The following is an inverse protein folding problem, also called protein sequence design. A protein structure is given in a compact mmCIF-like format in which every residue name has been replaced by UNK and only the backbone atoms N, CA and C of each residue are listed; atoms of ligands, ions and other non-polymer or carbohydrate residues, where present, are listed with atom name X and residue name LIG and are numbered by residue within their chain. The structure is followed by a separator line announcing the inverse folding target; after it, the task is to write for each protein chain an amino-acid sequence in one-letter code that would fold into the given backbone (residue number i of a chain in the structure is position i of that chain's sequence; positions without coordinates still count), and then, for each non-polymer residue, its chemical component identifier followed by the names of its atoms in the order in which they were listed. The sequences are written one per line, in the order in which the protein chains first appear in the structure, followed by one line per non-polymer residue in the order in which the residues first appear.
data_IF_670141770462
#
_entry.id   IF_670141770462
#
_cell.length_a   1.000
_cell.length_b   1.000
_cell.length_c   1.000
_cell.angle_alpha   90.00
_cell.angle_beta   90.00
_cell.angle_gamma   90.00
#
_symmetry.space_group_name_H-M   'P 1'
#
loop_
_entity.id
_entity.type
_entity.pdbx_description
1 polymer ?
#
# COMPACT_ATOMS: atom_id res chain seq x y z
N UNK A 1 60.43 -33.22 7.59
CA UNK A 1 61.07 -34.38 8.33
C UNK A 1 60.06 -34.54 9.73
N UNK A 2 59.32 -35.59 9.09
CA UNK A 2 59.10 -36.78 9.82
C UNK A 2 59.31 -36.88 11.06
N UNK A 3 58.41 -38.27 11.94
CA UNK A 3 57.19 -39.52 10.93
C UNK A 3 56.30 -39.43 12.07
N UNK A 4 55.25 -40.33 12.07
CA UNK A 4 53.84 -41.10 12.32
C UNK A 4 53.90 -41.64 13.22
N UNK A 5 53.12 -42.35 13.59
CA UNK A 5 52.50 -43.13 14.44
C UNK A 5 51.41 -42.94 15.55
N UNK A 6 50.54 -42.72 15.96
CA UNK A 6 49.51 -43.77 15.30
C UNK A 6 48.72 -45.41 16.15
N UNK A 7 47.92 -45.55 16.82
CA UNK A 7 47.00 -46.45 17.27
C UNK A 7 47.12 -46.59 18.84
N UNK A 8 46.17 -47.50 19.95
CA UNK A 8 44.69 -47.97 19.11
C UNK A 8 44.45 -47.75 20.38
N UNK A 9 42.26 -47.88 20.62
CA UNK A 9 41.24 -48.16 21.61
C UNK A 9 41.45 -49.79 21.93
N UNK A 10 41.06 -49.71 23.36
CA UNK A 10 39.44 -49.70 23.25
C UNK A 10 39.06 -50.38 24.94
N UNK A 11 37.91 -49.88 24.98
CA UNK A 11 36.56 -50.22 26.29
C UNK A 11 37.20 -49.91 27.51
N UNK A 12 36.16 -48.52 27.63
CA UNK A 12 35.53 -48.32 29.20
C UNK A 12 34.96 -49.76 29.62
N UNK A 13 34.37 -49.95 31.07
CA UNK A 13 33.35 -48.66 31.63
C UNK A 13 33.19 -48.09 33.05
N UNK A 14 32.45 -47.90 33.51
CA UNK A 14 31.72 -47.07 34.42
C UNK A 14 32.12 -46.72 35.76
N UNK A 15 31.93 -45.25 35.34
CA UNK A 15 32.04 -44.94 37.35
C UNK A 15 30.55 -43.65 36.61
N UNK A 16 29.32 -43.65 38.29
CA UNK A 16 28.23 -42.81 38.12
C UNK A 16 28.58 -41.30 38.15
N UNK A 17 27.92 -40.65 37.62
CA UNK A 17 27.79 -39.19 38.23
C UNK A 17 26.81 -38.41 38.25
N UNK A 18 26.00 -37.85 39.73
CA UNK A 18 25.12 -37.34 39.71
C UNK A 18 25.04 -35.76 39.63
N UNK A 19 24.01 -35.66 38.17
CA UNK A 19 23.63 -34.23 38.55
C UNK A 19 22.75 -33.54 39.41
N UNK A 20 23.19 -32.32 39.91
CA UNK A 20 22.41 -31.17 40.70
C UNK A 20 21.95 -30.57 39.76
N UNK A 21 20.49 -30.74 39.71
CA UNK A 21 19.96 -29.91 39.19
C UNK A 21 19.54 -28.53 39.60
N UNK A 22 19.95 -26.99 39.46
CA UNK A 22 19.82 -25.50 39.98
C UNK A 22 18.06 -25.59 40.07
N UNK A 23 17.46 -25.62 40.73
CA UNK A 23 16.01 -24.97 40.57
C UNK A 23 16.15 -23.38 40.23
N UNK A 24 15.94 -22.71 39.77
CA UNK A 24 14.95 -21.62 39.11
C UNK A 24 14.50 -21.41 40.24
N UNK A 25 14.97 -20.28 40.54
CA UNK A 25 13.54 -19.23 41.47
C UNK A 25 12.72 -18.91 41.29
N UNK A 26 11.15 -19.33 41.33
CA UNK A 26 10.09 -18.47 41.24
C UNK A 26 10.18 -16.75 41.10
N UNK A 27 11.22 -16.29 41.70
CA UNK A 27 10.99 -14.70 42.03
C UNK A 27 11.70 -14.52 40.91
N UNK A 28 12.99 -14.58 40.46
CA UNK A 28 13.68 -14.11 39.16
C UNK A 28 12.35 -14.49 37.58
N UNK A 29 11.76 -15.19 37.71
CA UNK A 29 10.61 -15.32 36.39
C UNK A 29 9.58 -14.17 36.79
N UNK A 30 9.60 -13.75 37.79
CA UNK A 30 8.55 -12.61 38.04
C UNK A 30 8.93 -11.00 37.52
N UNK A 31 10.74 -10.76 37.78
CA UNK A 31 11.30 -9.62 37.46
C UNK A 31 11.55 -9.77 36.05
N UNK A 32 11.06 -11.18 34.83
CA UNK A 32 11.25 -11.30 33.69
C UNK A 32 10.35 -10.99 32.99
N UNK A 33 8.85 -10.82 33.90
CA UNK A 33 7.34 -10.36 33.53
C UNK A 33 7.44 -9.22 33.63
N UNK A 34 7.99 -8.40 34.73
CA UNK A 34 7.99 -6.79 34.84
C UNK A 34 8.63 -6.08 33.78
N UNK A 35 9.72 -6.81 33.39
CA UNK A 35 10.02 -6.16 31.74
C UNK A 35 9.32 -6.10 30.73
N UNK A 36 8.67 -6.93 30.56
CA UNK A 36 8.13 -7.66 29.72
C UNK A 36 6.80 -6.80 29.29
N UNK A 37 6.09 -6.45 30.95
CA UNK A 37 5.07 -5.53 30.93
C UNK A 37 5.40 -4.02 30.55
N UNK A 38 6.33 -3.50 30.48
CA UNK A 38 6.49 -2.20 29.99
C UNK A 38 6.19 -2.15 28.67
N UNK A 39 6.58 -2.73 27.77
CA UNK A 39 6.20 -2.55 26.36
C UNK A 39 4.39 -2.48 26.18
N UNK A 40 3.76 -2.88 27.46
CA UNK A 40 2.43 -3.21 26.89
C UNK A 40 1.29 -2.19 27.44
N UNK A 41 2.06 -1.15 27.49
CA UNK A 41 1.41 -0.03 28.50
C UNK A 41 0.39 1.32 27.69
N UNK A 42 1.08 0.71 26.26
CA UNK A 42 0.18 1.89 25.37
C UNK A 42 -1.22 1.37 24.37
N UNK A 43 -1.64 0.21 25.26
CA UNK A 43 -3.31 -0.22 24.88
C UNK A 43 -4.05 -0.45 25.42
N UNK A 44 -4.86 0.22 26.24
CA UNK A 44 -6.26 0.18 26.97
C UNK A 44 -7.58 -0.65 26.15
N UNK A 45 -6.98 -0.93 24.59
CA UNK A 45 -7.69 -1.48 23.64
C UNK A 45 -7.96 -2.80 23.56
N UNK A 46 -6.55 -3.49 24.25
CA UNK A 46 -6.26 -5.06 23.89
C UNK A 46 -6.71 -5.80 25.55
N UNK A 47 -7.56 -5.17 26.60
CA UNK A 47 -7.77 -5.93 27.76
C UNK A 47 -9.52 -6.23 27.60
N UNK A 48 -10.09 -7.21 27.27
CA UNK A 48 -10.94 -7.40 27.34
C UNK A 48 -11.95 -8.35 26.22
N UNK A 49 -11.53 -9.50 25.93
CA UNK A 49 -12.49 -9.91 25.60
C UNK A 49 -13.02 -10.97 26.47
N UNK A 50 -14.51 -11.01 26.96
CA UNK A 50 -14.56 -12.61 28.05
C UNK A 50 -14.49 -13.55 27.40
N UNK A 51 -13.69 -14.36 28.19
CA UNK A 51 -13.18 -15.63 28.06
C UNK A 51 -14.63 -16.65 27.16
N UNK A 52 -15.67 -16.58 27.63
CA UNK A 52 -17.44 -17.19 26.51
C UNK A 52 -16.70 -16.88 25.26
N UNK A 53 -16.13 -15.56 24.63
CA UNK A 53 -16.59 -14.93 23.26
C UNK A 53 -15.37 -15.96 22.71
N UNK A 54 -14.30 -15.65 23.54
CA UNK A 54 -12.94 -16.29 22.96
C UNK A 54 -12.91 -17.67 23.07
N UNK A 55 -14.18 -18.24 23.41
CA UNK A 55 -13.46 -19.71 23.01
C UNK A 55 -15.17 -20.22 21.89
N UNK A 56 -16.18 -19.21 21.86
CA UNK A 56 -16.59 -19.37 20.32
C UNK A 56 -16.51 -18.66 19.11
N UNK A 57 -15.22 -18.09 19.31
CA UNK A 57 -14.71 -17.08 18.23
C UNK A 57 -13.16 -18.07 17.51
N UNK A 58 -12.65 -18.95 18.00
CA UNK A 58 -11.72 -20.11 17.90
C UNK A 58 -11.46 -20.52 16.69
N UNK A 59 -13.00 -20.73 16.65
CA UNK A 59 -13.09 -22.15 14.98
C UNK A 59 -13.48 -20.97 13.73
N UNK A 60 -13.90 -19.40 14.10
CA UNK A 60 -13.69 -18.52 13.17
C UNK A 60 -12.77 -18.56 12.52
N UNK A 61 -12.56 -18.39 10.76
CA UNK A 61 -11.35 -17.87 9.94
C UNK A 61 -12.18 -16.99 8.84
N UNK A 62 -10.98 -15.65 8.94
CA UNK A 62 -11.47 -14.26 7.84
C UNK A 62 -10.80 -14.95 6.79
N UNK A 63 -10.83 -14.91 5.56
CA UNK A 63 -9.86 -15.19 4.14
C UNK A 63 -9.81 -13.63 4.11
N UNK A 64 -9.11 -12.98 4.12
CA UNK A 64 -8.46 -11.31 3.62
C UNK A 64 -7.97 -11.49 2.27
N UNK A 65 -8.55 -11.18 1.41
CA UNK A 65 -7.84 -11.71 -0.38
C UNK A 65 -7.60 -10.19 -0.90
N UNK A 66 -6.48 -9.55 -1.72
CA UNK A 66 -6.55 -8.51 -2.17
C UNK A 66 -5.20 -8.45 -2.67
N UNK A 67 -4.22 -7.46 -3.32
CA UNK A 67 -3.22 -6.82 -3.64
C UNK A 67 -1.88 -7.12 -2.68
N UNK A 68 -0.92 -7.98 -3.07
CA UNK A 68 0.46 -7.82 -2.55
C UNK A 68 0.88 -6.71 -1.35
N UNK A 69 0.93 -4.98 -1.73
CA UNK A 69 1.19 -4.62 -1.27
C UNK A 69 0.21 -3.91 0.00
N UNK A 70 -0.86 -4.46 0.44
CA UNK A 70 -1.82 -4.09 1.35
C UNK A 70 -1.91 -5.58 2.07
N UNK A 71 -2.28 -6.68 1.18
CA UNK A 71 -2.67 -8.07 2.10
C UNK A 71 -1.43 -8.30 2.31
N UNK A 72 -0.72 -8.34 3.23
CA UNK A 72 0.79 -9.01 3.79
C UNK A 72 0.61 -10.18 4.97
N UNK A 73 0.96 -11.39 5.12
CA UNK A 73 0.56 -12.15 5.99
C UNK A 73 1.31 -11.80 7.18
N UNK A 74 2.21 -10.84 7.95
CA UNK A 74 2.27 -10.63 9.05
C UNK A 74 1.31 -10.03 9.70
N UNK A 75 0.50 -9.11 8.60
CA UNK A 75 -0.53 -8.21 9.25
C UNK A 75 -1.63 -9.59 9.74
N UNK A 76 -2.06 -10.44 8.84
CA UNK A 76 -2.82 -11.51 9.35
C UNK A 76 -2.46 -12.37 10.72
N UNK A 77 -1.24 -12.55 11.01
CA UNK A 77 -0.62 -13.03 11.37
C UNK A 77 -0.68 -12.43 13.40
N UNK A 78 -0.65 -10.99 12.90
CA UNK A 78 -0.74 -10.44 14.45
C UNK A 78 -1.78 -10.33 14.79
N UNK A 79 -2.71 -9.91 13.79
CA UNK A 79 -3.91 -9.81 13.97
C UNK A 79 -4.90 -10.86 14.63
N UNK A 80 -4.81 -12.32 14.05
CA UNK A 80 -4.92 -13.59 14.63
C UNK A 80 -4.37 -13.74 15.68
N UNK A 81 -3.26 -13.71 16.23
CA UNK A 81 -2.88 -13.48 17.43
C UNK A 81 -3.44 -11.93 18.86
N UNK A 82 -3.91 -11.14 18.32
CA UNK A 82 -4.75 -10.02 19.08
C UNK A 82 -5.87 -10.57 19.04
N UNK A 83 -6.63 -10.73 18.46
CA UNK A 83 -8.23 -11.35 18.06
C UNK A 83 -8.77 -12.74 18.38
N UNK A 84 -7.55 -13.49 18.62
CA UNK A 84 -7.63 -14.78 19.34
C UNK A 84 -8.38 -16.32 18.26
N UNK A 85 -8.75 -15.35 16.15
CA UNK A 85 -9.52 -16.30 15.67
C UNK A 85 -8.45 -15.82 14.50
N UNK A 86 -8.74 -17.27 13.27
CA UNK A 86 -7.64 -16.74 11.93
C UNK A 86 -7.95 -16.15 11.23
N UNK A 87 -6.89 -15.47 11.06
CA UNK A 87 -7.00 -14.19 9.61
C UNK A 87 -6.11 -15.53 8.79
N UNK A 88 -6.43 -15.44 7.09
CA UNK A 88 -5.86 -15.69 6.16
C UNK A 88 -6.01 -14.86 5.23
N UNK A 89 -4.45 -14.50 4.99
CA UNK A 89 -4.35 -13.56 3.88
C UNK A 89 -4.13 -13.96 2.41
N UNK A 90 -4.74 -13.57 1.44
CA UNK A 90 -4.25 -14.53 0.37
C UNK A 90 -4.18 -13.24 -0.95
N UNK A 91 -2.86 -13.51 -1.45
CA UNK A 91 -2.85 -12.33 -2.69
C UNK A 91 -2.70 -12.91 -3.82
N UNK A 92 -3.55 -11.57 -4.79
CA UNK A 92 -3.93 -11.68 -6.38
C UNK A 92 -3.23 -10.33 -6.90
N UNK A 93 -3.36 -10.90 -8.36
CA UNK A 93 -2.94 -9.35 -8.92
C UNK A 93 -4.58 -8.48 -9.06
N UNK A 94 -4.63 -7.25 -9.19
CA UNK A 94 -5.76 -6.08 -9.31
C UNK A 94 -6.74 -6.52 -10.37
N UNK A 95 -6.57 -7.29 -11.24
CA UNK A 95 -7.28 -7.68 -12.25
C UNK A 95 -7.89 -9.10 -11.66
N UNK A 96 -6.81 -9.54 -11.17
CA UNK A 96 -7.48 -11.30 -10.71
C UNK A 96 -8.57 -11.28 -9.50
N UNK A 97 -8.31 -10.11 -8.54
CA UNK A 97 -8.74 -9.54 -7.40
C UNK A 97 -10.17 -9.39 -7.64
N UNK A 98 -10.49 -8.46 -8.56
CA UNK A 98 -12.12 -7.88 -8.43
C UNK A 98 -12.50 -9.35 -9.39
N UNK A 99 -12.28 -9.87 -9.88
CA UNK A 99 -13.02 -11.16 -11.07
C UNK A 99 -13.13 -12.22 -9.86
N UNK A 100 -12.15 -12.52 -8.67
CA UNK A 100 -12.89 -13.28 -8.04
C UNK A 100 -13.84 -12.69 -6.66
N UNK A 101 -13.91 -11.84 -6.47
CA UNK A 101 -14.96 -11.32 -5.59
C UNK A 101 -15.89 -11.36 -6.68
N UNK A 102 -16.19 -11.01 -7.87
CA UNK A 102 -17.31 -10.80 -8.36
C UNK A 102 -17.28 -12.63 -8.87
N UNK A 103 -16.96 -13.05 -9.34
CA UNK A 103 -17.09 -15.10 -9.62
C UNK A 103 -17.19 -16.33 -8.98
N UNK A 104 -16.42 -15.45 -7.45
CA UNK A 104 -16.53 -16.72 -6.60
C UNK A 104 -16.63 -16.25 -4.88
N UNK A 105 -17.82 -15.08 -4.82
CA UNK A 105 -17.39 -14.19 -3.57
C UNK A 105 -17.74 -14.91 -2.12
N UNK A 106 -18.25 -16.28 -2.18
CA UNK A 106 -18.25 -16.92 -1.03
C UNK A 106 -16.60 -17.39 -0.79
N UNK A 107 -15.84 -17.07 -1.17
CA UNK A 107 -14.34 -17.98 -1.95
C UNK A 107 -13.25 -16.56 -0.57
N UNK A 108 -14.27 -15.34 -0.40
CA UNK A 108 -13.29 -14.75 0.35
C UNK A 108 -14.26 -13.65 1.14
N UNK A 109 -13.41 -13.52 2.29
CA UNK A 109 -14.58 -12.38 3.94
C UNK A 109 -14.41 -11.42 3.86
N UNK A 110 -12.77 -10.66 3.51
CA UNK A 110 -12.81 -9.67 3.26
C UNK A 110 -11.80 -8.96 2.11
N UNK A 111 -12.71 -8.48 1.29
CA UNK A 111 -12.10 -8.03 0.14
C UNK A 111 -11.42 -6.69 0.04
N UNK A 112 -10.14 -7.03 -0.12
CA UNK A 112 -9.52 -5.53 -0.60
C UNK A 112 -9.66 -4.99 -1.93
N UNK A 113 -10.21 -3.93 -1.67
CA UNK A 113 -11.18 -3.07 -2.78
C UNK A 113 -10.02 -1.73 -2.60
N UNK A 114 -9.45 -1.32 -4.20
CA UNK A 114 -9.02 -0.35 -4.95
C UNK A 114 -10.66 0.24 -4.36
N UNK A 115 -10.94 2.05 -4.45
CA UNK A 115 -11.68 2.60 -4.70
C UNK A 115 -12.88 2.29 -5.78
N UNK A 116 -12.27 2.16 -7.00
CA UNK A 116 -13.12 1.74 -8.20
C UNK A 116 -13.55 0.49 -8.09
N UNK A 117 -12.92 -0.58 -8.04
CA UNK A 117 -13.39 -1.75 -7.16
C UNK A 117 -14.57 -1.85 -6.53
N UNK A 118 -14.63 -0.89 -5.55
CA UNK A 118 -15.44 -0.73 -4.74
C UNK A 118 -16.41 -0.32 -5.51
N UNK A 119 -16.98 0.38 -6.05
CA UNK A 119 -17.52 0.60 -6.84
C UNK A 119 -18.65 -0.44 -8.17
N UNK A 120 -17.41 -0.94 -8.45
CA UNK A 120 -18.03 -1.93 -9.17
C UNK A 120 -18.35 -3.28 -8.25
N UNK A 121 -17.93 -3.91 -7.48
CA UNK A 121 -18.22 -4.50 -6.21
C UNK A 121 -19.99 -4.26 -5.25
N UNK A 122 -19.82 -2.83 -5.43
CA UNK A 122 -21.38 -2.37 -5.08
C UNK A 122 -22.36 -3.06 -6.25
N UNK A 123 -21.99 -2.29 -7.46
CA UNK A 123 -22.88 -2.43 -8.55
C UNK A 123 -23.26 -3.94 -9.08
N UNK A 124 -22.22 -4.71 -8.25
CA UNK A 124 -22.36 -6.23 -8.35
C UNK A 124 -22.89 -7.18 -7.57
N UNK A 125 -23.17 -5.98 -6.17
CA UNK A 125 -24.19 -6.72 -5.26
C UNK A 125 -23.40 -8.26 -4.09
N UNK A 126 -22.16 -7.80 -4.41
CA UNK A 126 -21.26 -8.99 -3.95
C UNK A 126 -20.56 -8.47 -2.28
N UNK A 127 -21.08 -7.38 -1.92
CA UNK A 127 -20.50 -6.71 -1.08
C UNK A 127 -21.59 -5.90 -0.23
N UNK A 128 -21.66 -6.08 1.32
CA UNK A 128 -22.60 -5.37 1.89
C UNK A 128 -21.94 -4.41 2.68
N UNK A 129 -22.68 -3.38 2.81
CA UNK A 129 -22.88 -2.30 3.62
C UNK A 129 -21.80 -1.83 4.96
N UNK A 130 -21.27 -1.56 5.01
CA UNK A 130 -20.41 -1.45 6.14
C UNK A 130 -20.84 -0.59 7.46
N UNK A 131 -21.28 -0.37 8.62
CA UNK A 131 -22.07 0.37 9.22
C UNK A 131 -21.35 1.07 10.21
N UNK A 132 -21.22 2.66 9.61
CA UNK A 132 -20.17 3.29 10.18
C UNK A 132 -20.17 3.46 11.85
N UNK A 133 -21.57 3.37 12.33
CA UNK A 133 -21.40 3.29 13.73
C UNK A 133 -20.55 2.47 14.70
N UNK A 134 -20.02 1.45 13.99
CA UNK A 134 -19.43 0.10 14.42
C UNK A 134 -17.89 0.49 14.41
N UNK A 135 -17.42 1.50 13.71
CA UNK A 135 -16.30 1.68 13.50
C UNK A 135 -15.65 2.76 14.76
N UNK A 136 -14.62 2.33 15.44
CA UNK A 136 -14.40 3.09 17.07
C UNK A 136 -13.63 4.28 16.67
N UNK A 137 -12.39 4.21 15.14
CA UNK A 137 -11.97 5.27 14.69
C UNK A 137 -12.28 6.03 13.79
N UNK A 138 -13.57 5.89 13.33
CA UNK A 138 -14.21 6.33 11.90
C UNK A 138 -14.18 8.10 12.20
N UNK A 139 -14.34 8.67 12.78
CA UNK A 139 -14.34 9.99 13.73
C UNK A 139 -12.87 10.78 13.37
N UNK A 140 -12.07 9.38 13.37
CA UNK A 140 -10.19 9.85 13.02
C UNK A 140 -9.97 9.83 11.71
N UNK A 141 -10.28 8.60 10.93
CA UNK A 141 -10.26 8.84 9.78
C UNK A 141 -9.98 10.35 9.53
N UNK A 142 -9.11 10.24 8.28
CA UNK A 142 -8.52 11.73 7.84
C UNK A 142 -9.55 12.46 7.18
N UNK A 143 -9.56 13.72 6.86
CA UNK A 143 -10.68 14.39 6.20
C UNK A 143 -10.97 13.98 4.75
N UNK A 144 -9.88 13.60 4.01
CA UNK A 144 -9.84 13.20 2.47
C UNK A 144 -10.61 12.05 2.28
N UNK A 145 -11.00 11.48 3.29
CA UNK A 145 -12.03 9.98 3.50
C UNK A 145 -13.77 10.55 3.75
N UNK A 146 -13.33 11.65 4.33
CA UNK A 146 -14.86 12.40 4.74
C UNK A 146 -15.15 13.53 4.63
N UNK A 147 -14.65 14.49 3.81
CA UNK A 147 -15.01 15.60 3.25
C UNK A 147 -14.32 15.72 1.91
N UNK A 148 -13.41 15.32 1.39
CA UNK A 148 -12.88 15.02 0.34
C UNK A 148 -11.34 16.57 0.36
N UNK A 149 -11.47 16.57 1.33
CA UNK A 149 -10.20 17.68 1.69
C UNK A 149 -9.36 18.02 2.90
N UNK A 150 -7.95 18.51 2.89
CA UNK A 150 -7.13 18.19 4.26
C UNK A 150 -6.43 19.68 4.78
N UNK A 151 -6.89 20.23 5.89
CA UNK A 151 -6.21 21.79 5.94
C UNK A 151 -6.90 22.75 4.96
N UNK A 152 -8.27 22.55 4.58
CA UNK A 152 -8.88 23.42 4.46
C UNK A 152 -8.71 23.09 2.86
N UNK A 153 -7.43 22.40 2.04
CA UNK A 153 -7.23 22.26 0.89
C UNK A 153 -7.74 21.24 -0.13
N UNK A 154 -8.94 21.39 -0.99
CA UNK A 154 -9.97 20.63 -1.81
C UNK A 154 -8.62 19.46 -2.48
N UNK A 155 -9.13 18.37 -2.64
CA UNK A 155 -8.14 17.06 -2.97
C UNK A 155 -8.96 16.80 -4.26
N UNK A 156 -8.01 16.94 -5.69
CA UNK A 156 -8.79 16.98 -6.59
C UNK A 156 -9.68 15.46 -6.95
N UNK A 157 -11.01 15.16 -7.91
CA UNK A 157 -12.24 14.47 -8.12
C UNK A 157 -11.73 13.91 -9.38
N UNK A 158 -10.12 14.18 -9.96
CA UNK A 158 -9.96 13.54 -11.26
C UNK A 158 -9.91 11.32 -11.07
N UNK A 159 -10.64 11.01 -11.75
CA UNK A 159 -10.40 9.43 -11.37
C UNK A 159 -12.00 9.28 -10.55
N UNK A 160 -11.57 8.40 -9.64
CA UNK A 160 -12.62 8.56 -8.60
C UNK A 160 -11.66 8.33 -7.31
N UNK A 161 -12.11 9.50 -6.32
CA UNK A 161 -11.37 10.12 -4.97
C UNK A 161 -11.79 8.86 -3.94
N UNK A 162 -11.13 8.28 -2.79
CA UNK A 162 -11.78 7.34 -2.29
C UNK A 162 -12.94 7.97 -0.98
N UNK A 163 -13.06 9.51 -1.13
CA UNK A 163 -14.33 9.65 -0.70
C UNK A 163 -15.58 9.18 -1.63
N UNK A 164 -15.67 9.91 -3.05
CA UNK A 164 -16.49 9.71 -3.50
C UNK A 164 -16.78 7.79 -3.56
N UNK A 165 -15.79 7.15 -3.44
CA UNK A 165 -15.78 5.98 -3.49
C UNK A 165 -16.72 5.08 -2.09
N UNK A 166 -16.24 5.57 -0.99
CA UNK A 166 -17.06 5.33 0.16
C UNK A 166 -18.39 4.96 0.84
N UNK A 167 -19.17 5.78 0.36
CA UNK A 167 -20.70 6.16 1.00
C UNK A 167 -21.56 4.79 0.08
N UNK A 168 -22.33 5.09 0.55
CA UNK A 168 -23.87 4.07 0.42
C UNK A 168 -25.01 5.02 0.74
N UNK A 169 -26.13 4.79 0.44
CA UNK A 169 -27.47 5.14 1.11
C UNK A 169 -27.89 4.46 2.13
N UNK A 170 -27.91 2.84 2.08
CA UNK A 170 -28.18 1.82 2.72
C UNK A 170 -27.53 0.76 2.40
N UNK A 171 -27.52 -0.50 3.47
CA UNK A 171 -26.93 -1.58 3.75
C UNK A 171 -26.53 -2.06 2.31
N UNK A 172 -27.48 -2.39 1.43
CA UNK A 172 -27.61 -3.26 0.45
C UNK A 172 -27.82 -2.35 -1.21
N UNK A 173 -27.81 -0.52 -0.68
CA UNK A 173 -27.48 -0.16 -2.10
C UNK A 173 -26.33 -0.77 -3.02
N UNK A 174 -26.72 -0.27 -4.59
CA UNK A 174 -25.36 -0.38 -5.34
C UNK A 174 -25.33 0.33 -5.91
N UNK A 175 -25.58 1.62 -5.92
CA UNK A 175 -25.17 2.74 -6.06
C UNK A 175 -24.19 3.63 -5.17
N UNK A 176 -23.27 4.09 -6.11
CA UNK A 176 -22.53 5.29 -4.71
C UNK A 176 -23.05 6.29 -4.13
N UNK A 177 -23.10 7.02 -3.05
CA UNK A 177 -23.43 8.17 -2.54
C UNK A 177 -22.43 9.18 -1.99
N UNK A 178 -22.34 10.62 -2.39
CA UNK A 178 -21.53 11.56 -2.83
C UNK A 178 -22.08 11.86 -1.43
N UNK A 179 -21.10 11.73 -0.52
CA UNK A 179 -20.87 12.23 0.95
C UNK A 179 -21.23 11.24 1.98
N UNK A 180 -20.52 11.44 2.99
CA UNK A 180 -21.17 10.33 4.05
C UNK A 180 -22.55 9.91 4.78
N UNK A 181 -22.66 8.72 4.63
CA UNK A 181 -23.69 8.24 5.19
C UNK A 181 -23.64 7.54 5.92
N UNK A 182 -24.17 6.45 7.03
CA UNK A 182 -24.46 5.78 7.90
C UNK A 182 -23.42 4.32 7.21
N UNK A 183 -23.42 4.21 6.11
CA UNK A 183 -22.98 2.65 5.49
C UNK A 183 -21.85 3.22 4.85
N UNK A 184 -20.40 2.54 4.56
CA UNK A 184 -20.23 2.73 3.69
C UNK A 184 -19.37 1.09 2.95
N UNK A 185 -18.94 1.06 1.73
CA UNK A 185 -19.07 0.10 0.58
C UNK A 185 -17.70 -0.38 1.14
N UNK A 186 -16.52 0.32 1.43
CA UNK A 186 -15.22 -0.02 1.94
C UNK A 186 -14.68 0.67 3.43
N UNK A 187 -13.67 0.27 3.86
CA UNK A 187 -13.21 1.01 5.10
C UNK A 187 -11.57 1.20 4.84
N UNK A 188 -11.25 2.35 4.43
CA UNK A 188 -10.27 2.76 3.92
C UNK A 188 -8.73 2.06 4.57
N UNK A 189 -7.56 1.16 4.31
CA UNK A 189 -6.47 0.89 4.97
C UNK A 189 -5.52 0.97 4.88
N UNK A 190 -4.91 1.70 3.64
CA UNK A 190 -4.09 2.11 2.96
C UNK A 190 -3.77 2.81 2.04
N UNK A 191 -3.31 3.76 1.59
CA UNK A 191 -3.39 4.55 0.19
C UNK A 191 -1.76 5.42 0.21
N UNK A 192 -1.79 6.13 -1.26
CA UNK A 192 -0.82 6.60 -1.24
C UNK A 192 -0.71 7.68 -2.48
N UNK A 193 0.28 7.78 -2.74
CA UNK A 193 0.50 8.70 -4.10
C UNK A 193 1.29 8.45 -4.63
N UNK A 194 1.69 8.36 -6.37
CA UNK A 194 2.56 7.80 -7.11
C UNK A 194 3.48 8.97 -7.97
N UNK A 195 4.51 8.82 -8.35
CA UNK A 195 5.08 9.54 -9.47
C UNK A 195 6.31 9.13 -10.15
N UNK A 196 7.42 9.75 -10.37
CA UNK A 196 7.98 9.10 -11.10
C UNK A 196 9.88 8.77 -10.19
N UNK A 197 10.48 7.86 -10.56
CA UNK A 197 11.43 7.20 -10.21
C UNK A 197 12.74 7.67 -10.85
N UNK A 198 13.74 8.35 -10.77
CA UNK A 198 14.94 8.48 -10.93
C UNK A 198 16.25 8.49 -11.00
N UNK A 199 17.10 8.50 -11.77
CA UNK A 199 18.77 8.46 -11.68
C UNK A 199 19.39 9.44 -11.34
N UNK A 200 19.43 10.54 -10.60
CA UNK A 200 19.88 11.96 -9.87
C UNK A 200 21.36 12.23 -10.69
N UNK A 201 22.16 10.73 -10.72
CA UNK A 201 23.28 10.72 -11.00
C UNK A 201 23.59 10.63 -12.37
N UNK A 202 22.90 9.98 -13.05
CA UNK A 202 22.91 9.86 -15.01
C UNK A 202 21.58 11.25 -15.48
N UNK A 203 20.40 11.62 -15.10
CA UNK A 203 19.53 12.49 -15.26
C UNK A 203 20.00 13.94 -15.42
N UNK A 204 20.84 14.29 -14.15
CA UNK A 204 21.71 15.67 -14.67
C UNK A 204 20.85 16.88 -14.02
N UNK A 205 19.77 17.15 -13.77
CA UNK A 205 18.99 17.59 -12.71
C UNK A 205 17.94 17.31 -12.70
N UNK A 206 17.16 18.18 -11.44
CA UNK A 206 16.37 17.73 -10.47
C UNK A 206 14.73 17.63 -11.56
N UNK A 207 14.60 16.63 -11.77
CA UNK A 207 13.24 15.62 -11.73
C UNK A 207 11.90 16.17 -10.52
N UNK A 208 11.01 17.38 -11.68
CA UNK A 208 9.54 17.96 -10.80
C UNK A 208 8.86 18.56 -11.69
N UNK A 209 8.61 17.79 -13.16
CA UNK A 209 7.65 17.36 -13.85
C UNK A 209 7.57 16.48 -14.78
N UNK A 210 6.48 16.07 -14.80
CA UNK A 210 5.78 14.61 -15.94
C UNK A 210 6.46 14.47 -17.05
N UNK A 211 6.48 15.52 -17.56
CA UNK A 211 7.38 15.86 -19.07
C UNK A 211 8.82 15.06 -19.30
N UNK A 212 9.22 14.94 -18.32
CA UNK A 212 10.38 14.53 -18.02
C UNK A 212 10.94 13.25 -18.38
N UNK A 213 9.54 12.43 -17.95
CA UNK A 213 9.56 10.95 -18.60
C UNK A 213 10.07 10.53 -20.02
N UNK A 214 9.05 11.78 -21.20
CA UNK A 214 9.20 12.23 -22.19
C UNK A 214 10.19 12.88 -23.00
N UNK A 215 11.58 13.44 -22.11
CA UNK A 215 12.19 14.13 -22.72
C UNK A 215 13.38 13.14 -23.51
N UNK A 216 13.62 13.72 -24.98
CA UNK A 216 14.30 12.83 -25.84
C UNK A 216 15.60 12.65 -25.29
N UNK A 217 16.20 13.51 -24.49
CA UNK A 217 17.72 13.14 -23.91
C UNK A 217 17.37 11.15 -23.56
N UNK A 218 16.37 11.03 -22.76
CA UNK A 218 16.25 9.66 -22.15
C UNK A 218 15.99 8.89 -23.12
N UNK A 219 15.48 8.92 -24.63
CA UNK A 219 15.52 8.20 -25.39
C UNK A 219 16.45 7.04 -25.12
N UNK A 220 15.75 5.23 -25.58
CA UNK A 220 15.93 4.31 -25.13
C UNK A 220 16.26 4.04 -24.07
N UNK A 221 15.66 4.62 -22.62
CA UNK A 221 16.06 4.75 -21.31
C UNK A 221 15.32 5.49 -20.26
N UNK A 222 13.95 5.16 -20.83
CA UNK A 222 12.95 5.34 -19.83
C UNK A 222 11.68 4.25 -20.01
N UNK A 223 11.31 4.11 -18.67
CA UNK A 223 10.39 3.27 -18.86
C UNK A 223 8.64 3.73 -18.44
N UNK A 224 7.68 3.21 -18.97
CA UNK A 224 6.24 3.15 -18.21
C UNK A 224 5.70 2.08 -17.65
N UNK A 225 4.57 2.24 -16.41
CA UNK A 225 3.60 1.52 -16.19
C UNK A 225 2.83 0.47 -17.20
N UNK A 226 2.69 -0.53 -17.16
CA UNK A 226 1.73 -1.44 -18.10
C UNK A 226 0.76 -1.87 -17.28
N UNK A 227 -0.26 -1.00 -16.44
CA UNK A 227 -0.92 -1.31 -15.98
C UNK A 227 -2.31 -0.34 -16.88
N UNK A 228 -3.41 -0.88 -17.76
CA UNK A 228 -4.00 -0.11 -18.31
C UNK A 228 -5.03 0.68 -17.51
N UNK A 229 -5.48 0.50 -16.63
CA UNK A 229 -6.52 1.63 -15.75
C UNK A 229 -5.28 2.68 -15.24
N UNK A 230 -3.96 2.41 -14.84
CA UNK A 230 -2.88 2.96 -14.40
C UNK A 230 -2.12 3.96 -15.12
N UNK A 231 -1.22 3.29 -15.85
CA UNK A 231 -0.47 3.39 -16.77
C UNK A 231 -0.75 4.73 -17.76
N UNK A 232 -2.18 4.69 -18.12
CA UNK A 232 -2.73 5.42 -19.34
C UNK A 232 -3.12 6.99 -18.43
N UNK A 233 -2.95 7.13 -16.95
CA UNK A 233 -3.18 8.22 -16.20
C UNK A 233 -1.46 8.69 -16.13
N UNK A 234 -0.67 7.69 -15.92
CA UNK A 234 0.77 8.35 -15.92
C UNK A 234 1.11 9.07 -17.43
N UNK A 235 0.63 8.79 -18.47
CA UNK A 235 0.88 9.12 -19.57
C UNK A 235 0.37 10.61 -19.55
N UNK A 236 -1.05 10.44 -19.33
CA UNK A 236 -1.94 12.10 -19.37
C UNK A 236 -1.10 12.81 -18.64
N UNK A 237 -0.25 12.76 -17.67
CA UNK A 237 0.40 13.64 -16.50
C UNK A 237 1.06 14.03 -17.28
N UNK A 238 2.27 12.97 -18.20
CA UNK A 238 3.56 13.37 -18.91
C UNK A 238 2.82 14.53 -19.78
N UNK A 239 1.75 14.11 -20.67
CA UNK A 239 1.26 15.18 -21.86
C UNK A 239 0.73 16.09 -21.79
N UNK A 240 -0.31 16.51 -20.35
CA UNK A 240 -0.73 17.74 -19.90
C UNK A 240 0.42 18.42 -19.39
N UNK A 241 1.24 17.77 -18.55
CA UNK A 241 2.93 18.24 -18.24
C UNK A 241 3.77 19.09 -19.55
N UNK A 242 4.06 18.28 -20.79
CA UNK A 242 4.39 18.96 -21.82
C UNK A 242 3.53 20.02 -22.54
N UNK A 243 2.47 19.88 -21.91
CA UNK A 243 0.96 21.22 -22.63
C UNK A 243 0.67 20.50 -24.26
N UNK A 244 0.81 19.10 -24.92
CA UNK A 244 0.26 18.54 -25.69
C UNK A 244 -1.25 18.18 -25.68
N UNK A 245 -1.82 18.34 -24.51
CA UNK A 245 -3.28 18.13 -24.41
C UNK A 245 -3.79 18.55 -23.30
N UNK A 246 -4.54 19.04 -22.79
CA UNK A 246 -5.81 19.18 -21.42
C UNK A 246 -6.79 18.11 -21.53
N UNK A 247 -6.55 17.31 -20.54
CA UNK A 247 -7.77 16.75 -20.18
C UNK A 247 -8.97 17.49 -19.30
N UNK A 248 -10.06 17.05 -19.64
CA UNK A 248 -11.31 17.37 -18.71
C UNK A 248 -10.97 16.54 -17.47
N UNK A 249 -10.94 15.09 -17.53
CA UNK A 249 -10.66 14.21 -16.27
C UNK A 249 -10.26 13.07 -16.74
N UNK A 250 -8.73 13.17 -16.22
CA UNK A 250 -7.43 12.26 -16.33
C UNK A 250 -7.46 10.66 -16.28
N UNK A 251 -9.04 10.78 -14.86
CA UNK A 251 -9.06 9.56 -14.81
C UNK A 251 -10.32 8.40 -15.40
N UNK A 252 -11.37 9.53 -16.56
CA UNK A 252 -12.67 8.90 -17.37
C UNK A 252 -12.32 10.02 -18.43
N UNK A 253 -11.36 9.50 -19.41
CA UNK A 253 -10.83 9.65 -20.28
C UNK A 253 -12.29 9.37 -21.60
N UNK A 254 -12.24 10.68 -22.91
CA UNK A 254 -12.76 10.68 -23.82
C UNK A 254 -12.69 9.67 -24.90
N UNK A 255 -13.26 9.04 -25.47
CA UNK A 255 -12.37 8.28 -26.72
C UNK A 255 -11.25 8.81 -27.69
N UNK A 256 -11.97 10.27 -27.41
CA UNK A 256 -11.07 11.29 -28.59
C UNK A 256 -9.68 11.45 -27.80
N UNK A 257 -9.62 11.66 -26.66
CA UNK A 257 -8.71 11.70 -25.32
C UNK A 257 -7.64 10.39 -25.23
N UNK A 258 -8.46 9.57 -25.54
CA UNK A 258 -7.67 8.06 -25.50
C UNK A 258 -6.73 7.77 -26.39
N UNK A 259 -7.63 8.07 -27.75
CA UNK A 259 -7.02 7.85 -28.49
C UNK A 259 -5.79 8.80 -29.13
N UNK A 260 -5.48 9.79 -28.51
CA UNK A 260 -4.37 10.63 -28.39
C UNK A 260 -3.10 10.21 -27.33
N UNK A 261 -3.88 10.16 -26.44
CA UNK A 261 -2.71 9.15 -25.37
C UNK A 261 -2.15 8.47 -26.04
N UNK A 262 -2.60 7.22 -26.79
CA UNK A 262 -2.53 5.93 -27.03
C UNK A 262 -1.62 6.36 -28.30
N UNK A 263 -1.89 7.17 -29.18
CA UNK A 263 -1.17 7.38 -30.67
C UNK A 263 0.24 7.87 -30.06
N UNK A 264 0.32 8.84 -29.19
CA UNK A 264 1.26 9.40 -29.02
C UNK A 264 2.27 8.68 -28.48
N UNK A 265 2.05 7.93 -27.07
CA UNK A 265 2.47 6.61 -26.83
C UNK A 265 3.36 5.66 -28.00
N UNK A 266 2.31 4.93 -28.76
CA UNK A 266 2.70 4.06 -30.06
C UNK A 266 3.66 5.53 -30.81
N UNK A 267 3.67 6.64 -31.12
CA UNK A 267 4.88 7.31 -31.33
C UNK A 267 6.07 7.47 -30.76
N UNK A 268 5.97 7.92 -29.30
CA UNK A 268 7.06 7.71 -29.18
C UNK A 268 7.93 6.43 -28.80
N UNK A 269 7.42 5.14 -28.46
CA UNK A 269 7.97 3.70 -28.70
C UNK A 269 8.24 3.55 -29.85
N UNK A 270 8.02 4.23 -31.05
CA UNK A 270 8.47 3.69 -32.37
C UNK A 270 9.77 4.68 -32.86
N UNK A 271 9.55 5.78 -32.06
CA UNK A 271 10.58 6.47 -31.85
C UNK A 271 11.78 6.01 -30.75
N UNK A 272 11.83 4.96 -29.93
CA UNK A 272 12.17 4.53 -29.14
C UNK A 272 12.58 5.09 -27.94
N UNK A 273 11.42 5.80 -27.66
CA UNK A 273 11.80 6.56 -25.98
C UNK A 273 12.07 5.63 -24.86
N UNK A 274 11.24 4.94 -24.57
CA UNK A 274 10.53 3.66 -24.16
C UNK A 274 12.00 2.55 -23.99
N UNK A 275 12.27 2.22 -23.03
CA UNK A 275 13.50 0.85 -23.18
C UNK A 275 12.37 -0.38 -22.74
N UNK A 276 11.90 -0.31 -22.10
CA UNK A 276 10.73 -1.30 -21.59
C UNK A 276 9.49 -0.56 -20.80
N UNK A 277 8.26 -1.47 -20.52
CA UNK A 277 7.51 -1.46 -19.73
C UNK A 277 7.31 -1.78 -18.47
N UNK A 278 6.74 -1.85 -17.31
CA UNK A 278 6.43 -2.88 -16.26
C UNK A 278 5.42 -3.01 -15.48
N UNK A 279 5.08 -4.10 -14.97
CA UNK A 279 4.15 -4.53 -14.36
C UNK A 279 4.04 -4.95 -12.86
N UNK A 280 5.11 -5.11 -12.65
CA UNK A 280 5.55 -5.69 -11.20
C UNK A 280 6.68 -4.57 -10.35
N UNK A 281 6.57 -4.65 -9.00
CA UNK A 281 7.06 -4.12 -8.05
C UNK A 281 9.00 -4.48 -8.55
N UNK A 282 8.95 -5.61 -8.67
CA UNK A 282 10.69 -6.36 -9.13
C UNK A 282 10.54 -5.65 -9.91
N UNK A 283 9.95 -5.79 -11.37
CA UNK A 283 10.48 -5.29 -12.52
C UNK A 283 10.99 -3.81 -12.24
N UNK A 284 10.32 -3.19 -11.59
CA UNK A 284 10.48 -1.61 -12.21
C UNK A 284 11.99 -1.99 -11.00
N UNK A 285 11.96 -2.01 -10.15
CA UNK A 285 13.73 -2.26 -9.35
C UNK A 285 14.54 -2.75 -10.00
N UNK A 286 14.25 -3.74 -10.75
CA UNK A 286 15.51 -4.29 -11.84
C UNK A 286 15.80 -3.00 -12.52
N UNK A 287 14.85 -2.51 -13.66
CA UNK A 287 15.21 -1.82 -14.60
C UNK A 287 15.91 -0.30 -14.39
N UNK A 288 15.63 0.23 -12.62
CA UNK A 288 16.69 0.94 -12.25
C UNK A 288 18.33 0.44 -11.71
N UNK A 289 18.16 -0.56 -11.49
CA UNK A 289 18.99 -1.60 -10.75
C UNK A 289 20.43 -1.86 -11.71
N UNK A 290 19.73 -2.43 -12.66
CA UNK A 290 20.39 -2.56 -14.39
C UNK A 290 20.83 -1.51 -14.51
N UNK A 291 20.80 -0.42 -14.61
CA UNK A 291 21.42 0.74 -15.47
C UNK A 291 20.00 0.79 -16.58
N UNK A 292 19.17 -0.20 -17.22
CA UNK A 292 18.54 -0.88 -18.50
C UNK A 292 17.75 1.05 -18.24
N UNK A 293 17.03 1.37 -17.39
CA UNK A 293 16.20 2.68 -17.17
C UNK A 293 16.78 3.90 -16.46
N UNK A 294 17.05 5.17 -16.54
CA UNK A 294 17.79 6.11 -16.07
C UNK A 294 15.99 6.77 -15.10
N UNK A 295 15.22 6.67 -15.94
CA UNK A 295 13.85 7.76 -15.11
C UNK A 295 12.76 6.74 -15.52
N UNK A 296 11.72 6.60 -14.79
CA UNK A 296 10.14 5.73 -15.42
C UNK A 296 9.45 6.76 -14.39
N UNK A 297 8.06 6.16 -14.37
CA UNK A 297 6.84 6.12 -13.49
C UNK A 297 7.22 5.16 -12.81
N UNK A 298 7.21 5.38 -11.81
CA UNK A 298 7.48 4.08 -10.22
C UNK A 298 6.42 4.54 -9.16
N UNK A 299 6.47 3.52 -8.21
CA UNK A 299 6.14 3.39 -6.71
C UNK A 299 6.66 3.94 -6.07
N UNK A 300 6.57 4.39 -4.85
CA UNK A 300 7.78 5.41 -3.82
C UNK A 300 8.43 4.35 -3.61
N UNK A 301 8.11 3.08 -2.56
CA UNK A 301 9.00 1.73 -1.98
C UNK A 301 9.88 0.85 -3.00
N UNK A 302 9.70 1.29 -4.70
CA UNK A 302 10.63 0.32 -5.29
C UNK A 302 11.52 1.29 -5.36
N UNK A 303 11.39 3.14 -5.25
CA UNK A 303 12.48 3.58 -5.06
C UNK A 303 13.58 3.80 -4.66
N UNK A 304 13.17 3.68 -2.77
CA UNK A 304 13.60 2.73 -1.79
C UNK A 304 14.09 1.52 -1.96
N UNK A 305 14.08 0.43 -2.45
CA UNK A 305 14.57 -0.80 -3.06
C UNK A 305 15.63 -0.56 -3.76
N UNK A 306 15.47 0.59 -5.04
CA UNK A 306 16.78 0.77 -5.64
C UNK A 306 18.03 1.42 -4.77
N UNK A 307 17.68 2.00 -3.89
CA UNK A 307 18.62 2.76 -2.87
C UNK A 307 19.64 1.86 -2.07
N UNK A 308 18.23 0.52 -1.10
CA UNK A 308 19.19 -0.35 -0.37
C UNK A 308 19.76 -1.08 -1.26
N UNK A 309 20.33 -1.25 -2.54
CA UNK A 309 21.28 -1.62 -3.65
C UNK A 309 22.29 -1.15 -3.64
N UNK A 310 22.22 0.49 -2.50
CA UNK A 310 23.49 1.19 -2.75
C UNK A 310 23.33 2.26 -4.10
N UNK A 311 22.56 2.25 -5.39
CA UNK A 311 22.26 2.70 -6.11
C UNK A 311 21.38 4.26 -5.77
N UNK A 312 22.01 5.41 -6.67
CA UNK A 312 21.42 6.31 -6.33
C UNK A 312 20.17 6.62 -7.13
N UNK A 313 18.56 7.02 -6.39
CA UNK A 313 17.31 6.69 -7.02
C UNK A 313 16.65 8.06 -6.07
N UNK A 314 16.24 8.40 -6.71
CA UNK A 314 15.00 9.80 -6.20
C UNK A 314 13.88 9.74 -6.45
N UNK A 315 13.01 9.52 -6.18
CA UNK A 315 11.69 9.94 -6.29
C UNK A 315 11.03 11.39 -6.27
N UNK A 316 10.87 12.00 -7.40
CA UNK A 316 10.34 13.03 -8.20
C UNK A 316 9.62 13.53 -7.22
N UNK A 317 9.82 14.93 -6.60
CA UNK A 317 8.37 16.10 -5.94
C UNK A 317 7.32 16.84 -7.33
N UNK A 318 7.04 15.74 -8.40
CA UNK A 318 5.82 16.39 -8.97
C UNK A 318 4.83 17.45 -8.80
N UNK A 319 5.28 18.32 -7.78
CA UNK A 319 4.01 18.67 -6.99
C UNK A 319 3.33 19.77 -8.05
N UNK A 320 1.84 20.06 -7.74
CA UNK A 320 0.88 20.57 -8.33
C UNK A 320 0.80 22.21 -9.01
N UNK A 321 1.54 22.14 -9.73
CA UNK A 321 2.17 24.01 -9.95
C UNK A 321 1.63 24.33 -11.66
N UNK A 322 0.59 25.60 -11.52
CA UNK A 322 -0.26 26.45 -12.37
C UNK A 322 -0.84 25.50 -12.78
N UNK A 323 -1.85 24.57 -12.25
CA UNK A 323 -2.85 23.47 -12.30
C UNK A 323 -2.66 22.41 -13.57
N UNK A 324 -1.29 21.97 -14.12
CA UNK A 324 -0.69 20.93 -14.11
C UNK A 324 0.13 20.34 -12.72
N UNK A 325 0.87 18.92 -13.12
CA UNK A 325 1.60 18.24 -12.57
C UNK A 325 0.43 17.63 -10.91
N UNK A 326 1.51 17.16 -10.63
CA UNK A 326 0.75 16.84 -8.82
C UNK A 326 1.02 15.31 -9.03
N UNK A 327 0.70 14.16 -8.13
CA UNK A 327 1.05 12.81 -7.97
C UNK A 327 -0.50 12.05 -8.07
N UNK A 328 -0.27 10.84 -8.72
CA UNK A 328 -1.42 9.97 -9.04
C UNK A 328 -1.93 9.15 -7.47
N UNK A 329 -3.09 9.64 -6.96
CA UNK A 329 -3.51 8.97 -5.65
C UNK A 329 -4.04 7.52 -5.92
N UNK A 330 -4.01 6.60 -4.71
CA UNK A 330 -4.50 5.39 -4.84
C UNK A 330 -4.78 5.38 -3.54
N UNK A 331 -6.05 4.33 -3.22
CA UNK A 331 -6.60 3.84 -2.13
C UNK A 331 -7.04 2.29 -2.29
N UNK A 332 -6.84 1.44 -1.11
CA UNK A 332 -7.48 0.59 -0.86
C UNK A 332 -7.83 0.39 0.30
N UNK A 333 -9.21 -0.76 0.31
CA UNK A 333 -9.96 -0.40 1.79
C UNK A 333 -10.75 -1.99 2.17
N UNK A 334 -11.04 -2.22 3.09
CA UNK A 334 -11.38 -3.08 3.50
C UNK A 334 -13.03 -3.50 2.96
N UNK A 335 -13.53 -4.14 1.78
CA UNK A 335 -15.17 -4.59 2.08
C UNK A 335 -15.78 -6.25 2.65
N UNK A 336 -16.50 -5.70 3.15
CA UNK A 336 -17.27 -7.27 3.92
C UNK A 336 -18.38 -7.40 2.68
N UNK A 337 -17.96 -8.92 2.19
CA UNK A 337 -18.31 -9.77 1.65
C UNK A 337 -20.10 -10.61 1.97
N UNK A 338 -20.95 -9.88 0.75
CA UNK A 338 -22.15 -10.30 1.15
C UNK A 338 -22.51 -11.14 2.12
N UNK A 339 -21.96 -12.67 1.98
CA UNK A 339 -22.47 -13.94 2.72
C UNK A 339 -22.10 -13.84 4.32
N UNK A 340 -21.31 -12.75 4.78
CA UNK A 340 -20.88 -12.44 6.27
C UNK A 340 -22.16 -12.15 6.99
N UNK A 341 -22.43 -13.27 8.25
CA UNK A 341 -23.86 -12.74 8.66
C UNK A 341 -23.39 -13.93 10.08
N UNK A 342 -23.81 -13.17 11.17
CA UNK A 342 -23.63 -13.70 12.29
C UNK A 342 -22.68 -13.41 12.83
N UNK A 343 -22.26 -14.53 13.97
CA UNK A 343 -20.68 -14.24 14.60
C UNK A 343 -18.86 -13.86 13.57
N UNK A 344 -19.71 -14.56 12.54
CA UNK A 344 -18.55 -14.17 11.45
C UNK A 344 -18.44 -12.75 10.78
N UNK A 345 -19.61 -12.34 10.74
CA UNK A 345 -19.94 -10.54 10.63
C UNK A 345 -19.05 -9.83 11.60
N UNK A 346 -19.41 -10.43 12.86
CA UNK A 346 -19.11 -9.98 14.12
C UNK A 346 -17.72 -9.61 14.33
N UNK A 347 -16.97 -10.88 14.47
CA UNK A 347 -15.58 -11.09 13.87
C UNK A 347 -14.79 -10.19 12.89
N UNK A 348 -15.17 -9.78 11.69
CA UNK A 348 -14.85 -9.10 10.59
C UNK A 348 -14.90 -7.71 11.30
N UNK A 349 -16.22 -7.32 12.04
CA UNK A 349 -15.78 -5.67 12.40
C UNK A 349 -14.94 -5.78 13.58
N UNK A 350 -14.95 -6.58 14.52
CA UNK A 350 -14.02 -6.58 15.13
C UNK A 350 -12.14 -6.57 14.28
N UNK A 351 -12.23 -7.05 13.84
CA UNK A 351 -11.07 -7.14 12.26
C UNK A 351 -10.68 -5.71 12.05
N UNK A 352 -12.13 -5.57 11.28
CA UNK A 352 -11.96 -4.15 11.17
C UNK A 352 -11.48 -2.52 11.54
N UNK A 353 -12.52 -3.20 13.18
CA UNK A 353 -11.33 -2.20 14.00
C UNK A 353 -10.51 -2.51 14.45
N UNK A 354 -9.71 -3.35 14.75
CA UNK A 354 -8.17 -3.60 14.59
C UNK A 354 -7.24 -3.02 13.91
N UNK A 355 -7.32 -3.65 12.60
CA UNK A 355 -7.03 -2.44 11.81
C UNK A 355 -6.60 -0.91 11.74
N UNK A 356 -7.56 -0.40 12.26
CA UNK A 356 -7.70 0.93 12.79
C UNK A 356 -7.15 1.69 13.99
N UNK A 357 -6.83 0.41 14.51
CA UNK A 357 -6.24 0.74 16.07
C UNK A 357 -4.69 1.26 16.15
N UNK A 358 -4.40 1.18 15.07
CA UNK A 358 -2.77 1.17 14.43
C UNK A 358 -1.64 0.86 14.40
N UNK A 359 -1.79 -0.62 14.77
CA UNK A 359 -0.09 -1.19 14.63
C UNK A 359 -0.07 -1.75 13.21
N UNK A 360 -1.12 -1.83 12.02
CA UNK A 360 -1.15 -1.81 10.98
C UNK A 360 -1.06 -0.57 10.42
N UNK A 361 -1.67 0.38 10.44
CA UNK A 361 -1.10 1.83 10.41
C UNK A 361 0.63 2.07 10.43
N UNK A 362 1.27 1.14 11.50
CA UNK A 362 2.41 1.86 11.91
C UNK A 362 3.39 1.06 11.50
N UNK A 363 3.05 -0.04 10.82
CA UNK A 363 3.33 -1.59 9.92
C UNK A 363 3.73 -1.03 8.12
N UNK A 364 2.90 -0.33 7.77
CA UNK A 364 2.49 -0.06 6.22
C UNK A 364 3.06 1.17 6.13
N UNK A 365 3.29 1.91 6.86
CA UNK A 365 4.14 3.38 7.18
C UNK A 365 5.68 3.20 6.86
N UNK A 366 6.19 1.99 7.78
CA UNK A 366 7.81 1.94 7.41
C UNK A 366 8.01 1.39 5.97
N UNK A 367 7.08 1.07 4.90
CA UNK A 367 6.94 0.75 3.34
C UNK A 367 6.85 2.18 3.09
N UNK A 368 6.52 3.19 3.61
CA UNK A 368 6.01 4.93 3.07
C UNK A 368 4.71 4.90 2.61
N UNK A 369 4.04 4.07 3.26
CA UNK A 369 2.57 4.11 2.86
C UNK A 369 1.56 4.77 3.98
N UNK A 370 0.75 5.38 3.91
CA UNK A 370 -0.19 6.38 4.57
C UNK A 370 -1.19 5.44 5.43
N UNK A 371 -1.67 5.20 6.74
CA UNK A 371 -2.46 4.50 7.42
C UNK A 371 -3.99 6.03 7.43
N UNK A 372 -5.01 5.34 6.87
CA UNK A 372 -6.18 6.60 7.12
C UNK A 372 -6.40 7.12 8.29
N UNK A 373 -5.80 6.37 9.41
CA UNK A 373 -5.87 6.95 10.79
C UNK A 373 -4.15 7.48 11.23
N UNK A 374 -4.08 8.13 10.89
CA UNK A 374 -2.63 8.81 11.03
C UNK A 374 -2.68 8.92 13.17
N UNK A 375 -3.04 9.20 13.13
CA UNK A 375 -3.39 9.86 15.11
C UNK A 375 -2.69 8.23 16.32
N UNK A 376 -3.25 6.98 15.67
CA UNK A 376 -3.65 5.77 16.26
C UNK A 376 -1.88 4.94 15.64
N UNK A 377 -1.63 5.35 14.16
CA UNK A 377 -0.29 4.61 13.65
C UNK A 377 0.40 5.32 14.48
N UNK A 378 0.57 6.50 14.96
CA UNK A 378 1.90 7.15 15.32
C UNK A 378 2.04 6.44 16.52
N UNK A 379 1.07 6.19 17.43
CA UNK A 379 1.37 5.21 18.88
C UNK A 379 2.30 3.95 18.60
N UNK A 380 2.41 3.59 17.48
CA UNK A 380 3.03 2.23 17.03
C UNK A 380 4.61 2.77 15.93
N UNK A 381 4.67 4.28 15.74
CA UNK A 381 6.07 4.32 15.32
C UNK A 381 6.66 5.11 16.41
N UNK A 382 8.44 4.73 15.79
CA UNK A 382 8.93 5.51 17.01
C UNK A 382 8.94 7.24 16.50
N UNK A 383 9.93 7.84 17.74
CA UNK A 383 9.71 9.59 17.29
C UNK A 383 10.66 9.25 16.00
N UNK A 384 11.81 8.85 15.46
CA UNK A 384 12.16 9.03 14.10
C UNK A 384 11.53 9.05 13.08
N UNK A 385 10.89 7.58 12.74
CA UNK A 385 10.00 6.57 11.88
C UNK A 385 8.82 8.11 11.58
N UNK A 386 8.46 8.63 12.87
CA UNK A 386 7.24 9.37 12.65
C UNK A 386 8.18 10.89 11.95
N UNK A 387 8.86 11.76 12.55
CA UNK A 387 9.73 12.59 11.84
C UNK A 387 9.65 12.51 10.24
N UNK A 388 10.31 11.38 10.05
CA UNK A 388 10.62 11.04 8.49
C UNK A 388 9.62 10.71 7.79
N UNK A 389 8.59 9.71 7.84
CA UNK A 389 7.90 9.54 7.14
C UNK A 389 6.48 10.81 7.61
N UNK A 390 5.56 10.98 8.32
CA UNK A 390 4.69 12.14 8.42
C UNK A 390 5.43 13.68 8.29
N UNK A 391 6.14 13.77 9.36
CA UNK A 391 6.78 15.23 9.30
C UNK A 391 7.67 15.26 7.57
N UNK A 392 8.64 14.56 7.44
CA UNK A 392 9.43 14.92 5.92
C UNK A 392 10.78 15.22 6.31
N UNK A 393 10.81 15.51 7.79
CA UNK A 393 12.04 15.89 8.27
C UNK A 393 13.07 14.66 8.17
N UNK A 394 14.49 15.30 7.68
CA UNK A 394 15.59 14.42 7.73
C UNK A 394 15.47 13.34 8.41
N UNK A 395 15.77 12.08 8.04
CA UNK A 395 15.75 10.54 8.95
C UNK A 395 17.33 10.96 10.51
N UNK A 396 16.37 11.14 11.72
CA UNK A 396 16.93 11.60 12.79
C UNK A 396 18.26 10.57 13.26
N UNK A 397 18.10 8.76 12.15
CA UNK A 397 18.45 7.85 12.87
C UNK A 397 17.97 7.10 11.35
N UNK A 398 18.88 5.43 11.40
CA UNK A 398 18.71 4.57 10.50
C UNK A 398 16.98 4.17 10.19
N UNK A 399 16.09 4.39 9.36
CA UNK A 399 15.14 3.79 8.70
C UNK A 399 15.03 2.51 8.99
N UNK A 400 14.08 1.48 9.34
CA UNK A 400 13.98 0.47 8.75
C UNK A 400 13.04 0.53 8.23
N UNK A 401 12.66 -1.09 7.29
CA UNK A 401 11.20 -1.63 6.70
C UNK A 401 10.82 -1.93 8.00
N UNK A 402 9.89 -2.76 7.58
CA UNK A 402 8.41 -3.40 8.73
C UNK A 402 9.12 -4.42 9.43
N UNK A 403 9.98 -4.98 8.50
CA UNK A 403 11.17 -6.54 9.25
C UNK A 403 12.26 -5.80 9.96
N UNK A 404 12.98 -4.87 9.87
CA UNK A 404 13.80 -4.65 10.71
C UNK A 404 14.85 -4.08 9.81
N UNK A 405 14.93 -4.17 8.60
CA UNK A 405 15.64 -4.06 7.41
C UNK A 405 16.19 -2.55 7.41
N UNK A 406 17.78 -2.28 7.46
CA UNK A 406 17.76 -0.91 7.05
C UNK A 406 17.36 -0.61 5.76
N UNK A 407 16.70 0.47 5.46
CA UNK A 407 15.83 1.26 4.09
C UNK A 407 16.46 2.27 4.09
N UNK A 408 16.74 3.25 4.72
CA UNK A 408 16.97 4.87 4.24
C UNK A 408 18.21 5.03 5.95
N UNK A 409 19.22 5.73 5.54
CA UNK A 409 20.70 6.36 6.59
C UNK A 409 19.88 7.01 6.93
N UNK A 410 20.66 7.88 8.02
CA UNK A 410 20.42 8.85 9.42
C UNK A 410 20.74 9.43 8.72
N UNK A 411 20.25 11.33 8.32
CA UNK A 411 20.16 12.17 7.98
C UNK A 411 19.28 12.14 5.94
N UNK A 412 19.03 11.28 5.90
CA UNK A 412 18.25 10.75 4.42
C UNK A 412 17.05 11.67 4.58
N UNK A 413 17.15 13.11 3.73
CA UNK A 413 15.32 13.45 3.43
C UNK A 413 13.94 12.91 2.65
N UNK A 414 13.23 12.58 2.83
CA UNK A 414 11.82 12.24 2.63
C UNK A 414 11.89 12.89 1.24
N UNK A 415 11.72 12.04 0.15
CA UNK A 415 11.41 12.51 -1.12
C UNK A 415 9.73 13.01 -1.06
N UNK A 416 9.51 14.25 -1.95
CA UNK A 416 8.08 14.48 -1.85
C UNK A 416 7.83 15.36 -0.54
N UNK A 417 8.56 15.28 0.46
CA UNK A 417 8.76 16.26 1.85
C UNK A 417 7.21 15.44 2.50
N UNK A 418 6.85 16.27 3.27
CA UNK A 418 5.87 15.58 4.50
C UNK A 418 5.04 15.08 4.19
N UNK A 419 3.97 14.33 4.65
CA UNK A 419 2.71 13.04 4.47
C UNK A 419 1.75 14.67 3.75
N UNK A 420 1.40 15.57 4.22
CA UNK A 420 0.54 16.56 4.37
C UNK A 420 1.04 17.14 2.94
N UNK A 421 2.24 17.42 2.45
CA UNK A 421 2.96 17.89 0.81
C UNK A 421 2.28 16.74 -0.07
N UNK A 422 2.78 15.46 0.09
CA UNK A 422 2.13 14.51 -0.86
C UNK A 422 0.94 14.62 -1.00
N UNK A 423 -0.07 14.70 -0.02
CA UNK A 423 -1.68 14.54 0.18
C UNK A 423 -2.06 15.41 -0.62
N UNK A 424 -1.91 17.28 -0.59
CA UNK A 424 -2.24 18.32 -0.61
C UNK A 424 -1.83 18.47 -2.09
N UNK A 425 -0.76 17.56 -2.92
CA UNK A 425 -0.45 17.53 -4.29
C UNK A 425 -0.79 16.37 -5.08
N UNK A 426 -1.68 15.58 -4.76
CA UNK A 426 -1.95 14.81 -5.48
C UNK A 426 -3.12 15.34 -6.64
N UNK A 427 -3.41 14.43 -7.99
CA UNK A 427 -3.72 15.75 -8.74
C UNK A 427 -4.81 15.01 -9.90
N UNK A 428 -5.08 13.18 -9.34
CA UNK A 428 -5.84 12.13 -9.86
C UNK A 428 -6.01 10.88 -9.22
N UNK A 429 -6.37 10.35 -9.43
CA UNK A 429 -6.69 9.34 -8.41
C UNK A 429 -7.06 7.86 -9.56
N UNK A 430 -6.52 6.68 -9.07
CA UNK A 430 -6.41 5.32 -10.10
C UNK A 430 -8.54 5.14 -9.82
N UNK A 431 -8.23 4.69 -11.74
CA UNK A 431 -9.95 4.48 -11.53
C UNK A 431 -10.05 3.51 -12.82
N UNK A 432 -11.54 3.27 -13.20
CA UNK A 432 -11.69 2.61 -14.24
C UNK A 432 -12.73 3.57 -14.87
N UNK A 433 -12.28 3.77 -16.00
CA UNK A 433 -13.02 4.80 -16.44
C UNK A 433 -14.15 4.34 -17.13
N UNK A 434 -15.14 4.87 -17.61
CA UNK A 434 -16.66 4.31 -18.68
C UNK A 434 -16.10 3.92 -19.88
N UNK A 435 -15.21 4.19 -20.74
CA UNK A 435 -14.46 4.16 -21.42
C UNK A 435 -13.48 2.58 -21.51
N UNK A 436 -13.54 1.85 -20.45
CA UNK A 436 -12.45 0.78 -19.97
C UNK A 436 -11.89 0.36 -20.97
N UNK A 437 -13.65 -0.52 -21.51
CA UNK A 437 -13.04 -1.78 -22.37
C UNK A 437 -12.46 -1.19 -23.90
N UNK A 438 -13.11 0.20 -24.46
CA UNK A 438 -11.95 0.66 -25.56
C UNK A 438 -10.73 1.38 -25.35
N UNK A 439 -10.20 1.67 -24.19
CA UNK A 439 -9.35 1.93 -23.07
C UNK A 439 -8.04 0.69 -23.03
N UNK A 440 -8.05 -0.53 -23.10
CA UNK A 440 -7.52 -1.78 -22.95
C UNK A 440 -7.65 -2.52 -23.97
N UNK A 441 -8.22 -1.89 -25.36
CA UNK A 441 -8.30 -1.97 -26.55
C UNK A 441 -6.97 -1.42 -26.99
N UNK A 442 -6.53 0.50 -26.85
CA UNK A 442 -5.76 1.43 -27.39
C UNK A 442 -4.24 0.98 -26.31
N UNK A 443 -4.46 0.45 -25.56
CA UNK A 443 -3.23 0.04 -24.60
C UNK A 443 -2.65 -1.00 -25.14
N UNK A 444 -3.86 -2.14 -25.44
CA UNK A 444 -2.92 -3.46 -26.24
C UNK A 444 -2.46 -2.76 -27.52
N UNK A 445 -2.84 -1.85 -28.24
CA UNK A 445 -2.17 -1.54 -29.50
C UNK A 445 -0.70 -0.87 -29.08
N UNK A 446 -0.66 0.16 -28.06
CA UNK A 446 0.61 0.90 -27.44
C UNK A 446 1.46 -0.11 -27.07
N UNK A 447 0.91 -1.47 -26.56
CA UNK A 447 1.79 -3.02 -26.09
C UNK A 447 2.86 -3.85 -27.24
N UNK A 448 2.21 -3.58 -27.71
CA UNK A 448 2.28 -4.77 -29.04
C UNK A 448 3.16 -3.52 -30.82
N UNK A 449 3.05 -1.84 -30.48
CA UNK A 449 3.51 -1.38 -31.60
C UNK A 449 5.22 -1.18 -31.11
#
# INVERSE_FOLDING_TARGET
MSDRGKGTFTSDPAEANARRAKKLSRRTLLKGAAAIAGAAAGSDAIRGFPTIWAQEIKDIELRHVGVSYSVVKAIGDQAAKDLGFKVTMQNLDTSAAINRFISQPNTVDIADLEGWQAKLAAKRSVIQGIEVKKIKEFDNILPIFTKGEIDGHKIPRQGISPYEAMYISKPDSTDLHDGVTEWATFLPQVYNADSIGYRPDLVGHEVTEWKDLIDPKFKGKAAILDVPAIGIMDAALCFESAGLIKYGNKGNMTKEEIDFTCNKLIELKKQGQFRATWTTFDQSVQLMAAGEVVIQSMWSPAVAAVRVKEIPCVYAPVNVKNGKEGYRGWCNGMGLMKHLSGKKLDAAYEYLNWYLSGWQGGFVARYGYYSPVPSTAKKFLTPAEWAFWYEGQPAPEVINDPYGVAMEKAGTKRDGGSFLDRVKNISCWNTLMDEAAYMNKRWNDFKVA
#
